data_IF_273638584193
#
_entry.id   IF_273638584193
#
_cell.length_a   1.000
_cell.length_b   1.000
_cell.length_c   1.000
_cell.angle_alpha   90.00
_cell.angle_beta   90.00
_cell.angle_gamma   90.00
#
_symmetry.space_group_name_H-M   'P 1'
#
loop_
_entity.id
_entity.type
_entity.pdbx_description
1 polymer ?
#
# COMPACT_ATOMS: atom_id res chain seq x y z
N UNK A 1 -5.68 -28.84 -15.46
CA UNK A 1 -6.56 -28.17 -15.20
C UNK A 1 -6.67 -27.75 -13.71
N UNK A 2 -6.29 -26.51 -13.39
CA UNK A 2 -6.34 -25.91 -12.04
C UNK A 2 -7.14 -25.37 -12.39
N UNK A 3 -8.11 -25.46 -11.53
CA UNK A 3 -9.94 -24.79 -11.19
C UNK A 3 -9.10 -23.20 -10.50
N UNK A 4 -8.96 -22.65 -11.30
CA UNK A 4 -8.62 -21.06 -10.57
C UNK A 4 -9.65 -21.05 -9.40
N UNK A 5 -10.16 -20.88 -8.48
CA UNK A 5 -10.98 -20.53 -7.04
C UNK A 5 -11.04 -18.96 -7.47
N UNK A 6 -12.01 -18.52 -8.23
CA UNK A 6 -12.57 -17.06 -8.30
C UNK A 6 -13.10 -17.09 -6.81
N UNK A 7 -12.40 -16.05 -6.11
CA UNK A 7 -12.72 -15.17 -4.98
C UNK A 7 -14.37 -14.40 -5.64
N UNK A 8 -14.66 -14.41 -4.23
CA UNK A 8 -16.33 -13.55 -4.29
C UNK A 8 -16.42 -13.08 -3.46
N UNK A 9 -17.56 -11.79 -3.37
CA UNK A 9 -17.80 -11.37 -1.54
C UNK A 9 -19.16 -11.88 -1.35
N UNK A 10 -18.83 -12.72 -0.28
CA UNK A 10 -19.96 -13.63 0.09
C UNK A 10 -21.02 -12.48 1.01
N UNK A 11 -20.12 -11.23 2.19
CA UNK A 11 -21.15 -10.29 2.72
C UNK A 11 -20.13 -9.50 2.57
N UNK A 12 -21.03 -7.80 2.99
CA UNK A 12 -20.78 -6.75 3.43
C UNK A 12 -21.33 -6.28 4.56
N UNK A 13 -20.49 -6.14 5.67
CA UNK A 13 -20.70 -6.01 7.16
C UNK A 13 -20.75 -4.21 7.38
N UNK A 14 -21.78 -3.61 8.14
CA UNK A 14 -22.15 -2.32 8.19
C UNK A 14 -20.29 -1.73 8.86
N UNK A 15 -20.02 -0.22 8.29
CA UNK A 15 -18.94 0.27 9.04
C UNK A 15 -19.38 0.85 10.55
N UNK A 16 -18.46 0.48 11.09
CA UNK A 16 -18.25 0.58 12.57
C UNK A 16 -17.25 1.70 13.33
N UNK A 17 -17.20 2.84 14.21
CA UNK A 17 -16.60 3.00 14.45
C UNK A 17 -16.11 3.43 16.21
N UNK A 18 -15.15 3.49 16.36
CA UNK A 18 -14.57 2.91 17.81
C UNK A 18 -13.91 4.43 18.81
N UNK A 19 -14.26 5.24 18.68
CA UNK A 19 -13.74 6.92 18.83
C UNK A 19 -13.13 6.66 20.47
N UNK A 20 -14.07 5.88 21.69
CA UNK A 20 -13.39 5.85 22.41
C UNK A 20 -11.96 4.99 22.89
N UNK A 21 -11.49 3.87 22.46
CA UNK A 21 -10.34 3.41 22.13
C UNK A 21 -9.34 3.62 20.74
N UNK A 22 -10.08 4.30 19.89
CA UNK A 22 -8.91 4.94 18.94
C UNK A 22 -9.55 6.13 18.51
N UNK A 23 -8.23 7.02 19.06
CA UNK A 23 -7.99 8.42 18.86
C UNK A 23 -8.10 8.85 17.16
N UNK A 24 -9.03 9.80 16.72
CA UNK A 24 -8.59 10.33 15.87
C UNK A 24 -6.80 10.93 15.64
N UNK A 25 -6.69 10.61 14.37
CA UNK A 25 -5.47 10.06 13.63
C UNK A 25 -5.31 10.44 12.31
N UNK A 26 -3.85 10.19 11.56
CA UNK A 26 -3.78 10.08 10.38
C UNK A 26 -3.24 8.63 9.86
N UNK A 27 -4.01 7.93 10.13
CA UNK A 27 -3.45 6.53 9.95
C UNK A 27 -3.37 5.85 8.43
N UNK A 28 -2.90 5.59 8.31
CA UNK A 28 -2.74 5.16 6.58
C UNK A 28 -2.56 3.59 6.38
N UNK A 29 -1.83 3.19 6.87
CA UNK A 29 -1.02 1.36 6.13
C UNK A 29 -0.87 0.71 7.39
N UNK A 30 -1.67 -0.35 7.46
CA UNK A 30 -2.05 -1.19 8.45
C UNK A 30 -1.48 -2.68 7.95
N UNK A 31 -0.53 -3.69 8.97
CA UNK A 31 -0.44 -5.00 8.77
C UNK A 31 -0.32 -5.94 9.74
N UNK A 32 -0.26 -7.05 9.64
CA UNK A 32 -0.71 -8.26 10.34
C UNK A 32 0.83 -8.46 11.04
N UNK A 33 0.74 -8.84 12.25
CA UNK A 33 1.94 -9.24 13.35
C UNK A 33 1.56 -10.93 13.67
N UNK A 34 0.49 -10.72 14.28
CA UNK A 34 0.01 -12.00 15.14
C UNK A 34 -1.19 -12.18 15.78
N UNK A 35 -1.98 -13.17 15.73
CA UNK A 35 -3.05 -13.13 16.40
C UNK A 35 -4.16 -11.99 16.15
N UNK A 36 -4.44 -11.38 17.06
CA UNK A 36 -5.28 -10.06 16.75
C UNK A 36 -4.84 -8.95 16.96
N UNK A 37 -3.14 -8.87 16.70
CA UNK A 37 -2.20 -7.96 16.78
C UNK A 37 -2.00 -6.79 15.42
N UNK A 38 -1.79 -6.11 15.01
CA UNK A 38 -1.25 -5.32 13.99
C UNK A 38 -0.57 -4.17 14.50
N UNK A 39 0.13 -3.83 13.63
CA UNK A 39 1.13 -2.87 12.81
C UNK A 39 0.90 -1.77 12.38
N UNK A 40 0.55 -0.49 12.62
CA UNK A 40 0.06 0.30 11.81
C UNK A 40 0.60 1.82 11.83
N UNK A 41 0.72 2.80 10.49
CA UNK A 41 1.85 3.55 10.54
C UNK A 41 0.82 4.94 10.30
N UNK A 42 1.25 5.86 10.69
CA UNK A 42 0.30 7.45 10.74
C UNK A 42 1.63 8.38 9.90
N UNK A 43 0.78 9.01 9.01
CA UNK A 43 1.66 9.84 7.89
C UNK A 43 1.95 11.10 8.48
N UNK A 44 1.52 11.63 9.66
CA UNK A 44 2.04 12.74 10.62
C UNK A 44 2.21 12.84 12.07
N UNK A 45 2.72 11.76 12.13
CA UNK A 45 3.25 11.53 13.29
C UNK A 45 4.75 11.75 13.92
N UNK A 46 5.23 13.03 14.46
CA UNK A 46 6.28 13.69 14.82
C UNK A 46 7.43 12.44 15.52
N UNK A 47 6.94 11.44 16.46
CA UNK A 47 7.19 10.62 17.54
C UNK A 47 7.32 9.46 17.03
N UNK A 48 6.41 9.00 16.82
CA UNK A 48 5.84 6.98 16.80
C UNK A 48 5.73 7.16 15.05
N UNK A 49 7.05 6.24 14.71
CA UNK A 49 6.18 5.37 13.32
C UNK A 49 5.37 3.84 13.70
N UNK A 50 5.08 3.51 14.21
CA UNK A 50 4.45 2.65 14.25
C UNK A 50 3.93 2.19 15.66
N UNK A 51 2.02 2.13 15.21
CA UNK A 51 1.05 2.08 16.23
C UNK A 51 0.89 0.39 16.71
N UNK A 52 0.71 0.04 17.55
CA UNK A 52 -0.04 -1.54 17.81
C UNK A 52 -1.61 -1.72 17.85
N UNK A 53 -1.73 -2.11 16.96
CA UNK A 53 -3.66 -2.20 17.30
C UNK A 53 -4.03 -3.66 17.66
N UNK A 54 -4.98 -3.85 18.30
CA UNK A 54 -6.01 -5.28 18.66
C UNK A 54 -6.99 -5.24 17.87
N UNK A 55 -7.19 -5.92 16.63
CA UNK A 55 -8.54 -5.80 15.88
C UNK A 55 -9.06 -7.12 15.71
N UNK A 56 -10.37 -7.07 16.28
CA UNK A 56 -10.98 -8.81 16.14
C UNK A 56 -12.23 -8.83 15.56
N UNK A 57 -12.17 -9.65 14.87
CA UNK A 57 -13.15 -10.07 14.02
C UNK A 57 -14.48 -11.20 14.01
N UNK A 58 -15.13 -11.00 14.20
CA UNK A 58 -15.54 -12.03 14.33
C UNK A 58 -15.60 -13.61 13.42
N UNK A 59 -15.33 -14.34 14.05
CA UNK A 59 -14.55 -15.83 13.05
C UNK A 59 -16.11 -16.16 11.85
N UNK A 60 -16.76 -16.17 12.21
CA UNK A 60 -17.62 -16.66 11.47
C UNK A 60 -18.58 -15.87 10.55
N UNK A 61 -18.37 -14.79 11.26
CA UNK A 61 -19.13 -13.47 10.11
C UNK A 61 -17.94 -12.61 9.59
N UNK A 62 -17.33 -12.39 9.89
CA UNK A 62 -15.92 -11.33 9.58
C UNK A 62 -16.50 -10.39 10.06
N UNK A 63 -17.06 -9.71 10.81
CA UNK A 63 -17.61 -8.52 11.41
C UNK A 63 -16.61 -8.35 12.21
N UNK A 64 -16.34 -6.92 12.22
CA UNK A 64 -15.79 -6.29 13.44
C UNK A 64 -16.23 -6.02 14.78
N UNK A 65 -15.45 -6.52 15.28
CA UNK A 65 -16.03 -6.90 16.96
C UNK A 65 -15.24 -5.46 18.00
N UNK A 66 -14.20 -5.64 17.39
CA UNK A 66 -13.52 -4.55 18.63
C UNK A 66 -12.14 -4.08 17.55
N UNK A 67 -11.81 -2.67 17.92
CA UNK A 67 -10.57 -2.01 17.45
C UNK A 67 -9.83 -1.16 18.70
N UNK A 68 -9.07 -1.48 18.89
CA UNK A 68 -8.16 -0.82 20.15
C UNK A 68 -6.42 -0.20 19.87
N UNK A 69 -6.19 1.07 20.08
CA UNK A 69 -4.97 1.39 19.77
C UNK A 69 -4.31 1.20 21.23
N UNK A 70 -3.41 0.41 21.13
CA UNK A 70 -2.41 -0.30 22.40
C UNK A 70 -1.48 0.75 22.61
N UNK A 71 -1.27 1.97 21.59
CA UNK A 71 -0.15 2.52 21.84
C UNK A 71 0.86 2.35 21.01
N UNK A 72 2.08 3.21 20.85
CA UNK A 72 3.76 3.06 20.66
C UNK A 72 4.78 2.27 20.57
N UNK A 73 4.46 1.64 19.29
CA UNK A 73 6.54 1.06 19.33
C UNK A 73 7.48 2.27 20.06
N UNK A 74 8.73 1.99 20.52
CA UNK A 74 9.60 2.30 20.89
C UNK A 74 10.50 2.34 19.53
N UNK A 75 10.48 3.70 18.89
CA UNK A 75 11.08 3.77 17.60
C UNK A 75 12.74 4.67 18.23
N UNK A 76 14.01 3.93 17.74
CA UNK A 76 15.17 4.33 17.95
C UNK A 76 14.78 5.48 16.33
N UNK A 77 14.48 6.50 16.68
CA UNK A 77 15.21 7.69 16.05
C UNK A 77 14.71 7.59 14.37
N UNK A 78 13.70 8.21 14.07
CA UNK A 78 13.79 8.99 13.03
C UNK A 78 12.79 9.95 12.97
N UNK A 79 13.05 10.92 11.90
CA UNK A 79 12.25 12.66 11.61
C UNK A 79 11.26 11.99 10.91
N UNK A 80 10.43 13.11 11.77
CA UNK A 80 8.85 12.64 10.54
C UNK A 80 9.16 12.15 8.78
N UNK A 81 8.61 11.18 8.43
CA UNK A 81 8.86 10.41 7.21
C UNK A 81 7.73 10.11 6.33
N UNK A 82 6.41 10.90 7.19
CA UNK A 82 5.33 10.35 5.76
C UNK A 82 5.14 9.20 5.58
N UNK A 83 5.02 8.61 6.25
CA UNK A 83 4.51 6.97 6.22
C UNK A 83 2.99 6.07 5.55
N UNK A 84 2.75 5.68 4.22
CA UNK A 84 2.04 5.29 4.11
C UNK A 84 1.53 3.97 3.92
N UNK A 85 2.73 3.20 3.82
CA UNK A 85 1.90 2.10 3.65
C UNK A 85 3.08 1.33 4.19
N UNK A 86 2.86 -0.19 5.16
CA UNK A 86 3.61 -0.52 5.93
C UNK A 86 3.02 -2.37 5.48
N UNK A 87 4.36 -3.34 5.04
CA UNK A 87 4.37 -4.48 5.41
C UNK A 87 5.09 -4.97 6.70
N UNK A 88 4.60 -6.39 6.97
CA UNK A 88 5.51 -7.46 7.76
C UNK A 88 5.85 -8.63 6.62
N UNK A 89 7.55 -8.07 6.31
CA UNK A 89 7.98 -9.17 5.36
C UNK A 89 8.86 -10.32 6.16
N UNK A 90 8.87 -10.58 7.22
CA UNK A 90 9.24 -11.77 8.42
C UNK A 90 9.15 -11.70 9.66
N UNK A 91 9.78 -12.48 10.89
CA UNK A 91 9.49 -12.74 12.06
C UNK A 91 10.07 -11.12 13.11
N UNK A 92 10.83 -10.40 11.89
CA UNK A 92 11.57 -9.51 12.79
C UNK A 92 11.46 -8.16 11.95
N UNK A 93 11.14 -8.35 10.69
CA UNK A 93 11.41 -6.86 9.75
C UNK A 93 9.90 -6.78 9.23
N UNK A 94 10.10 -4.72 9.52
CA UNK A 94 8.72 -4.21 9.12
C UNK A 94 9.51 -3.70 7.61
N UNK A 95 8.61 -3.33 6.41
CA UNK A 95 9.07 -2.23 5.14
C UNK A 95 7.88 -1.11 5.59
N UNK A 96 8.39 -0.13 5.12
CA UNK A 96 7.75 0.63 5.08
C UNK A 96 7.40 1.63 3.30
N UNK A 97 7.07 2.09 3.20
CA UNK A 97 7.24 3.10 2.03
C UNK A 97 6.38 4.61 2.62
N UNK A 98 6.86 5.59 2.06
CA UNK A 98 7.27 6.57 2.32
C UNK A 98 7.08 7.68 1.02
N UNK A 99 5.77 8.49 1.06
CA UNK A 99 5.64 9.58 0.23
C UNK A 99 6.49 10.48 0.14
N UNK A 100 6.27 11.42 0.98
CA UNK A 100 7.61 12.42 0.67
C UNK A 100 9.09 12.24 0.58
N UNK A 101 9.61 10.86 0.70
CA UNK A 101 10.70 10.86 0.51
C UNK A 101 10.70 9.92 -0.87
N UNK A 102 9.69 8.99 -1.35
CA UNK A 102 9.12 8.24 -1.84
C UNK A 102 10.41 7.21 -2.41
N UNK A 103 10.30 6.61 -0.78
CA UNK A 103 11.85 5.55 -0.59
C UNK A 103 10.71 4.66 -0.01
N UNK A 104 11.60 2.92 0.00
CA UNK A 104 11.18 1.96 0.77
C UNK A 104 12.14 1.73 2.25
N UNK A 105 11.64 1.43 3.11
CA UNK A 105 12.71 1.75 4.26
C UNK A 105 12.19 -0.14 5.14
N UNK A 106 13.24 -0.42 5.35
CA UNK A 106 13.19 -1.92 5.85
C UNK A 106 13.83 -1.41 7.43
N UNK A 107 12.91 -1.88 8.54
CA UNK A 107 12.82 -1.66 9.93
C UNK A 107 13.22 -2.65 10.56
N UNK A 108 14.14 -3.37 11.42
CA UNK A 108 14.52 -4.18 12.32
C UNK A 108 13.88 -4.39 13.39
N UNK A 109 13.02 -5.30 13.73
CA UNK A 109 11.66 -5.02 14.77
C UNK A 109 12.04 -6.19 15.93
N UNK A 110 12.06 -5.48 17.12
CA UNK A 110 12.78 -6.62 18.57
C UNK A 110 11.17 -6.36 19.10
N UNK A 111 10.61 -7.75 19.98
CA UNK A 111 9.71 -8.28 19.97
C UNK A 111 8.09 -8.38 19.74
N UNK A 112 8.01 -7.92 18.47
CA UNK A 112 7.11 -8.11 17.71
C UNK A 112 6.44 -8.81 18.36
N UNK A 113 6.19 -10.33 18.38
CA UNK A 113 5.68 -11.37 18.93
C UNK A 113 5.42 -11.31 20.21
N UNK A 114 5.41 -10.28 21.16
CA UNK A 114 5.64 -10.00 22.27
C UNK A 114 3.90 -9.71 22.68
N UNK A 115 2.93 -10.13 23.50
CA UNK A 115 1.74 -9.69 23.64
C UNK A 115 1.76 -8.40 24.50
N UNK A 116 2.44 -7.98 25.03
CA UNK A 116 2.89 -6.67 25.72
C UNK A 116 2.86 -5.14 24.52
N UNK A 117 2.52 -4.30 25.18
CA UNK A 117 1.97 -2.92 24.10
C UNK A 117 3.54 -2.91 23.84
N UNK A 118 4.20 -2.64 24.27
CA UNK A 118 5.73 -2.04 23.71
C UNK A 118 6.56 -3.54 22.71
N UNK A 119 6.82 -2.68 21.39
CA UNK A 119 7.83 -3.56 20.19
C UNK A 119 8.90 -2.16 20.20
N UNK A 120 10.13 -2.84 20.27
CA UNK A 120 11.38 -1.60 19.45
C UNK A 120 11.50 -1.72 18.12
N UNK A 121 11.59 -0.93 17.39
CA UNK A 121 11.64 -0.74 16.04
C UNK A 121 13.38 -0.13 16.33
N UNK A 122 14.11 -0.79 15.36
CA UNK A 122 15.39 -0.04 15.24
C UNK A 122 15.26 0.89 14.27
N UNK A 123 16.69 1.05 14.00
CA UNK A 123 17.50 2.10 12.65
C UNK A 123 16.70 1.37 11.50
N UNK A 124 16.04 2.19 10.50
CA UNK A 124 15.80 1.54 9.38
C UNK A 124 16.64 1.45 8.08
N UNK A 125 17.06 1.00 7.17
CA UNK A 125 17.83 0.46 6.56
C UNK A 125 17.72 1.02 5.06
N UNK A 126 17.61 2.19 4.21
CA UNK A 126 16.77 2.54 3.16
C UNK A 126 17.20 1.66 2.12
N UNK A 127 16.64 1.10 1.45
CA UNK A 127 16.50 -0.42 0.86
C UNK A 127 17.35 0.66 -0.88
N UNK A 128 17.16 1.92 -1.25
CA UNK A 128 17.74 2.75 -2.38
C UNK A 128 19.10 3.21 -2.34
N UNK A 129 19.86 3.17 -1.03
CA UNK A 129 21.01 4.16 -0.65
C UNK A 129 21.54 2.76 -1.02
N UNK A 130 21.91 1.31 -0.68
CA UNK A 130 22.38 0.69 -1.05
C UNK A 130 22.59 0.34 -2.50
N UNK A 131 23.61 1.27 -2.91
CA UNK A 131 23.60 0.93 -4.35
C UNK A 131 24.55 -0.06 -4.47
N UNK A 132 23.65 -1.29 -6.22
CA UNK A 132 25.03 -1.37 -6.78
C UNK A 132 24.85 -1.07 -8.34
N UNK A 133 25.02 -1.12 -9.39
CA UNK A 133 25.02 -0.56 -10.61
C UNK A 133 24.13 -1.04 -11.12
N UNK A 134 23.37 -1.75 -10.88
CA UNK A 134 22.35 -2.66 -11.52
C UNK A 134 21.08 -2.78 -10.77
N UNK A 135 20.44 -1.86 -10.16
CA UNK A 135 19.11 -2.02 -9.19
C UNK A 135 18.28 -0.81 -10.21
N UNK A 136 17.15 -1.99 -10.50
CA UNK A 136 16.02 -1.37 -11.64
C UNK A 136 15.11 0.16 -10.82
N UNK A 137 15.14 -0.18 -9.76
CA UNK A 137 14.54 1.12 -9.00
C UNK A 137 15.41 2.21 -9.14
N UNK A 138 16.36 2.58 -8.95
CA UNK A 138 17.27 3.79 -8.88
C UNK A 138 17.19 4.25 -10.13
N UNK A 139 17.05 3.49 -11.08
CA UNK A 139 17.16 4.02 -12.81
C UNK A 139 15.95 3.76 -13.19
N UNK A 140 14.48 4.13 -12.82
CA UNK A 140 13.17 4.19 -13.46
C UNK A 140 12.53 5.32 -12.37
N UNK A 141 12.42 5.09 -11.65
CA UNK A 141 11.79 6.20 -10.35
C UNK A 141 12.84 7.00 -9.52
N UNK A 142 13.06 8.16 -9.84
CA UNK A 142 13.63 8.97 -9.31
C UNK A 142 12.32 9.92 -8.55
N UNK A 143 12.35 10.54 -7.36
CA UNK A 143 11.43 11.47 -7.26
C UNK A 143 11.05 12.35 -8.32
N UNK A 144 11.08 12.98 -8.98
CA UNK A 144 10.94 13.67 -10.02
C UNK A 144 9.58 12.93 -10.85
N UNK A 145 9.67 11.34 -10.90
CA UNK A 145 9.14 11.07 -11.66
C UNK A 145 7.29 10.89 -10.85
N UNK A 146 7.56 11.11 -10.21
CA UNK A 146 5.84 11.37 -8.84
C UNK A 146 5.39 12.75 -9.51
N UNK A 147 4.09 13.04 -9.69
CA UNK A 147 3.55 14.06 -9.45
C UNK A 147 3.50 14.71 -7.73
N UNK A 148 3.32 15.99 -7.70
CA UNK A 148 3.70 16.47 -6.03
C UNK A 148 2.50 15.60 -5.72
N UNK A 149 2.69 15.49 -4.15
CA UNK A 149 1.74 14.64 -3.36
C UNK A 149 1.05 13.48 -3.97
N UNK A 150 1.75 12.93 -4.47
CA UNK A 150 1.50 11.59 -5.23
C UNK A 150 2.48 10.79 -5.33
N UNK A 151 3.08 9.83 -4.41
CA UNK A 151 3.30 8.60 -4.27
C UNK A 151 3.45 7.28 -4.24
N UNK A 152 3.86 6.26 -3.32
CA UNK A 152 3.34 5.34 -3.34
C UNK A 152 2.08 5.14 -1.55
N UNK A 153 0.89 4.85 -1.98
CA UNK A 153 0.31 4.31 -0.70
C UNK A 153 0.11 3.08 -0.62
N UNK A 154 0.45 2.02 -0.99
CA UNK A 154 -0.20 0.77 -0.90
C UNK A 154 1.35 -0.12 -0.34
N UNK A 155 1.60 -1.52 -0.12
CA UNK A 155 2.52 -1.92 0.22
C UNK A 155 1.85 -3.63 1.01
N UNK A 156 1.86 -4.63 -0.28
CA UNK A 156 1.21 -5.96 0.81
C UNK A 156 2.67 -6.64 0.29
N UNK A 157 2.87 -7.78 1.05
CA UNK A 157 3.41 -9.02 0.79
C UNK A 157 3.33 -10.21 1.14
N UNK A 158 3.41 -10.82 0.10
CA UNK A 158 2.98 -12.22 -0.30
C UNK A 158 3.87 -13.26 0.38
N UNK A 159 3.96 -13.95 1.31
CA UNK A 159 5.10 -14.81 2.20
C UNK A 159 5.04 -16.14 1.46
N UNK A 160 3.96 -16.24 0.58
CA UNK A 160 4.61 -17.56 -0.01
C UNK A 160 5.03 -18.07 -1.06
N UNK A 161 5.29 -16.94 -2.14
CA UNK A 161 6.11 -16.34 -2.63
C UNK A 161 6.96 -15.34 -2.98
N UNK A 162 7.31 -14.61 -1.96
CA UNK A 162 8.05 -14.11 -1.26
C UNK A 162 8.25 -12.58 -2.29
N UNK A 163 7.19 -11.87 -2.82
CA UNK A 163 6.61 -10.86 -3.65
C UNK A 163 6.36 -9.53 -2.75
N UNK A 164 7.09 -8.51 -2.69
CA UNK A 164 6.40 -7.84 -2.13
C UNK A 164 5.86 -6.63 -2.93
N UNK A 165 4.49 -6.17 -3.16
CA UNK A 165 3.45 -5.79 -4.11
C UNK A 165 3.83 -4.11 -3.49
N UNK A 166 3.56 -3.05 -4.67
CA UNK A 166 3.03 -2.10 -4.28
C UNK A 166 2.92 -1.20 -6.06
N UNK A 167 2.11 -0.38 -5.73
CA UNK A 167 1.24 0.45 -6.65
C UNK A 167 1.52 2.19 -6.52
N UNK A 168 2.04 2.63 -7.90
CA UNK A 168 1.59 4.35 -7.46
C UNK A 168 0.35 5.02 -6.89
N UNK A 169 -0.27 5.70 -6.19
CA UNK A 169 -1.00 6.35 -6.00
C UNK A 169 -1.83 7.08 -7.09
N UNK A 170 -1.20 7.57 -8.25
CA UNK A 170 -1.17 8.32 -9.46
C UNK A 170 -0.45 7.96 -10.64
N UNK A 171 -1.01 8.24 -11.92
CA UNK A 171 -0.25 8.22 -13.00
C UNK A 171 1.16 9.16 -12.76
N UNK A 172 2.51 8.17 -13.31
CA UNK A 172 3.24 8.92 -13.17
C UNK A 172 4.02 9.93 -14.37
N UNK A 173 4.73 10.83 -14.16
CA UNK A 173 4.95 12.20 -14.65
C UNK A 173 5.45 11.38 -16.59
N UNK A 174 5.81 10.62 -16.57
CA UNK A 174 6.61 9.87 -17.63
C UNK A 174 5.36 9.47 -18.07
N UNK A 175 4.31 8.54 -17.71
CA UNK A 175 3.44 7.65 -17.89
C UNK A 175 1.99 8.58 -18.79
N UNK A 176 2.00 9.97 -18.32
CA UNK A 176 0.58 10.85 -18.73
C UNK A 176 0.40 11.66 -17.10
N UNK A 177 -0.91 12.59 -17.68
CA UNK A 177 -1.14 13.53 -16.93
C UNK A 177 -2.04 12.52 -15.36
N UNK A 178 -2.26 12.72 -14.03
CA UNK A 178 -2.92 12.13 -13.26
C UNK A 178 -4.36 12.21 -13.56
N UNK A 179 -5.40 11.24 -13.30
CA UNK A 179 -6.92 11.52 -13.60
C UNK A 179 -7.39 12.71 -12.65
N UNK A 180 -8.30 13.66 -12.95
CA UNK A 180 -8.95 14.91 -12.39
C UNK A 180 -10.44 14.98 -12.96
N UNK A 181 -10.98 15.47 -12.05
CA UNK A 181 -12.37 16.26 -12.03
C UNK A 181 -12.57 16.74 -13.35
N UNK A 182 -11.15 17.51 -13.83
CA UNK A 182 -11.17 18.33 -15.23
C UNK A 182 -11.04 17.24 -16.64
N UNK A 183 -10.10 16.82 -16.47
CA UNK A 183 -9.80 15.78 -17.56
C UNK A 183 -10.68 14.46 -18.29
N UNK A 184 -10.72 14.26 -17.12
CA UNK A 184 -11.66 12.79 -16.98
C UNK A 184 -11.42 11.42 -16.92
N UNK A 185 -9.86 11.11 -17.48
CA UNK A 185 -9.20 10.37 -17.51
C UNK A 185 -8.80 9.36 -16.57
N UNK A 186 -8.70 8.10 -17.01
CA UNK A 186 -8.42 7.14 -15.85
C UNK A 186 -6.77 7.27 -15.77
N UNK A 187 -6.48 7.25 -14.58
CA UNK A 187 -5.14 6.98 -13.77
C UNK A 187 -4.72 5.85 -14.37
N UNK A 188 -3.20 5.95 -14.98
CA UNK A 188 -2.70 4.51 -15.51
C UNK A 188 -1.30 4.10 -14.68
N UNK A 189 -1.43 3.39 -13.84
CA UNK A 189 -0.24 2.84 -13.07
C UNK A 189 0.94 1.94 -13.06
N UNK A 190 1.44 2.17 -12.44
CA UNK A 190 2.35 0.56 -12.56
C UNK A 190 2.24 -0.36 -11.07
N UNK A 191 1.90 -1.34 -11.42
CA UNK A 191 1.44 -2.62 -10.48
C UNK A 191 2.95 -3.21 -10.40
N UNK A 192 4.18 -3.15 -9.63
CA UNK A 192 5.04 -3.62 -9.00
C UNK A 192 4.75 -5.05 -7.96
N UNK A 193 5.72 -6.33 -8.37
CA UNK A 193 6.24 -6.75 -7.96
C UNK A 193 7.60 -7.41 -7.73
N UNK A 194 8.58 -7.10 -6.28
CA UNK A 194 9.73 -7.15 -6.28
C UNK A 194 9.96 -8.60 -5.69
N UNK A 195 10.91 -8.99 -6.44
CA UNK A 195 11.41 -10.57 -5.31
C UNK A 195 11.89 -10.28 -3.74
N UNK A 196 11.50 -10.39 -3.19
CA UNK A 196 12.05 -10.39 -1.85
C UNK A 196 12.59 -11.84 -1.12
N UNK A 197 12.57 -12.75 -2.30
CA UNK A 197 13.14 -14.48 -1.69
C UNK A 197 14.83 -14.44 -1.59
N UNK A 198 15.57 -13.23 -1.89
CA UNK A 198 17.09 -13.48 -1.55
C UNK A 198 17.46 -12.89 -0.52
N UNK A 199 16.86 -11.98 0.81
CA UNK A 199 16.84 -11.40 1.39
C UNK A 199 17.23 -11.89 2.70
N UNK A 200 17.55 -12.89 2.75
CA UNK A 200 18.02 -13.76 3.96
C UNK A 200 19.60 -13.52 4.53
N UNK A 201 19.69 -13.16 5.69
CA UNK A 201 20.77 -12.74 6.40
C UNK A 201 21.89 -11.09 6.45
N UNK A 202 20.86 -10.13 7.27
CA UNK A 202 21.67 -9.01 7.86
C UNK A 202 23.27 -9.63 8.79
N UNK A 203 23.79 -10.73 8.49
CA UNK A 203 25.02 -11.58 9.66
C UNK A 203 25.99 -11.05 8.83
N UNK A 204 26.36 -10.62 7.44
CA UNK A 204 27.53 -10.15 6.70
C UNK A 204 27.81 -8.36 7.16
N UNK A 205 28.22 -8.44 7.70
CA UNK A 205 29.05 -6.86 7.92
C UNK A 205 29.18 -6.20 6.55
N UNK A 206 29.57 -7.51 5.71
CA UNK A 206 29.89 -6.36 4.02
C UNK A 206 29.66 -7.60 3.21
N UNK A 207 28.06 -8.17 3.54
CA UNK A 207 27.47 -9.15 2.71
C UNK A 207 26.81 -8.00 1.11
N UNK A 208 26.91 -8.46 0.00
CA UNK A 208 26.20 -7.97 -1.07
C UNK A 208 24.44 -7.83 -1.00
N UNK A 209 23.77 -7.02 -0.46
CA UNK A 209 22.73 -6.71 -0.35
C UNK A 209 22.42 -6.92 -2.11
N UNK A 210 21.27 -8.05 -2.27
CA UNK A 210 20.83 -8.62 -3.47
C UNK A 210 19.80 -7.54 -3.57
N UNK A 211 19.39 -6.90 -4.44
CA UNK A 211 18.51 -6.12 -4.77
C UNK A 211 17.12 -6.77 -5.84
N UNK A 212 16.14 -6.83 -4.80
CA UNK A 212 14.93 -7.08 -5.57
C UNK A 212 14.80 -6.84 -7.41
N UNK A 213 14.71 -7.86 -7.90
CA UNK A 213 14.45 -7.62 -9.16
C UNK A 213 12.60 -7.35 -9.40
N UNK A 214 12.18 -6.35 -9.93
CA UNK A 214 10.90 -5.88 -9.79
C UNK A 214 10.40 -6.23 -11.91
N UNK A 215 9.32 -6.43 -11.55
CA UNK A 215 8.38 -6.83 -12.60
C UNK A 215 6.93 -5.50 -12.03
N UNK A 216 6.96 -4.92 -13.41
CA UNK A 216 5.58 -4.42 -13.43
C UNK A 216 4.58 -4.89 -14.31
N UNK A 217 3.38 -4.53 -14.17
CA UNK A 217 2.05 -4.67 -14.37
C UNK A 217 1.08 -3.28 -15.31
N UNK A 218 0.57 -3.18 -16.32
CA UNK A 218 -0.01 -2.22 -16.45
C UNK A 218 -1.46 -2.24 -15.47
N UNK A 219 -1.65 -1.18 -15.27
CA UNK A 219 -3.38 -1.22 -14.25
C UNK A 219 -3.64 0.01 -14.22
N UNK A 220 -5.05 0.36 -14.86
CA UNK A 220 -6.13 1.00 -15.15
C UNK A 220 -6.89 1.10 -14.62
N UNK A 221 -7.22 2.35 -14.02
CA UNK A 221 -8.06 2.94 -12.71
C UNK A 221 -9.82 3.06 -13.57
N UNK A 222 -10.49 2.89 -12.64
CA UNK A 222 -11.87 3.53 -13.30
C UNK A 222 -11.40 5.17 -13.71
N UNK A 223 -12.33 5.90 -14.89
CA UNK A 223 -12.32 7.24 -14.95
C UNK A 223 -13.01 7.87 -13.56
N UNK A 224 -12.33 9.11 -13.10
CA UNK A 224 -13.61 9.48 -12.55
C UNK A 224 -15.00 9.90 -12.42
N UNK A 225 -15.66 9.36 -11.39
CA UNK A 225 -17.23 9.71 -11.63
C UNK A 225 -17.41 11.36 -11.26
N UNK A 226 -16.83 12.04 -10.61
CA UNK A 226 -16.79 13.62 -10.23
C UNK A 226 -16.26 14.62 -10.89
N UNK A 227 -17.04 15.28 -11.61
CA UNK A 227 -17.25 16.01 -12.41
C UNK A 227 -17.45 17.94 -11.99
N UNK A 228 -17.27 17.81 -10.89
CA UNK A 228 -17.62 18.67 -9.91
C UNK A 228 -16.41 19.92 -9.76
N UNK A 229 -16.10 21.08 -9.57
CA UNK A 229 -15.19 22.05 -9.48
C UNK A 229 -15.15 21.74 -7.64
N UNK A 230 -13.95 20.92 -7.00
CA UNK A 230 -13.86 20.84 -5.81
C UNK A 230 -13.04 22.07 -5.18
N UNK A 231 -12.79 21.90 -3.74
CA UNK A 231 -11.61 22.41 -3.29
C UNK A 231 -10.72 21.59 -3.07
N UNK A 232 -11.06 20.30 -2.52
CA UNK A 232 -9.66 19.26 -2.47
C UNK A 232 -10.33 18.14 -3.77
N UNK A 233 -9.18 17.60 -4.06
CA UNK A 233 -9.66 16.55 -4.84
C UNK A 233 -8.45 15.50 -5.32
N UNK A 234 -8.91 14.11 -4.78
CA UNK A 234 -8.04 13.27 -5.02
C UNK A 234 -8.55 12.11 -5.37
N UNK A 235 -7.58 10.73 -5.92
CA UNK A 235 -8.01 9.76 -7.34
C UNK A 235 -7.46 8.85 -7.46
N UNK A 236 -6.85 8.03 -6.45
CA UNK A 236 -5.39 6.85 -6.59
C UNK A 236 -6.00 5.75 -5.99
N UNK A 237 -4.79 4.91 -6.09
CA UNK A 237 -5.09 3.24 -5.09
C UNK A 237 -4.73 3.70 -4.15
N UNK A 238 -5.29 3.34 -2.96
CA UNK A 238 -4.70 3.78 -1.63
C UNK A 238 -4.53 2.41 -0.74
N UNK A 239 -4.75 1.24 -1.53
CA UNK A 239 -3.92 0.14 -0.51
C UNK A 239 -4.49 -1.52 -1.22
N UNK A 240 -3.34 -2.38 -0.92
CA UNK A 240 -3.09 -3.64 -1.56
C UNK A 240 -3.02 -4.44 -0.65
N UNK A 241 -4.24 -6.00 -0.77
CA UNK A 241 -3.79 -7.09 0.08
C UNK A 241 -3.48 -8.25 -0.90
N UNK A 242 -2.91 -8.99 -0.45
CA UNK A 242 -2.59 -10.15 -0.96
C UNK A 242 -3.64 -11.29 -0.53
N UNK A 243 -4.12 -12.17 -1.17
CA UNK A 243 -4.70 -13.19 -0.49
C UNK A 243 -3.92 -14.41 -0.79
N UNK A 244 -4.61 -15.61 -0.60
CA UNK A 244 -3.34 -16.73 0.21
C UNK A 244 -2.68 -17.41 -1.83
N UNK A 245 -3.80 -17.05 -2.22
CA UNK A 245 -3.43 -17.74 -3.68
C UNK A 245 -2.23 -16.97 -4.46
N UNK A 246 -2.55 -15.95 -4.11
CA UNK A 246 -1.36 -14.72 -4.87
C UNK A 246 -2.24 -13.73 -5.51
N UNK A 247 -3.43 -13.64 -5.29
CA UNK A 247 -4.40 -12.74 -5.94
C UNK A 247 -4.42 -11.25 -5.16
N UNK A 248 -4.68 -10.19 -5.63
CA UNK A 248 -4.39 -8.90 -5.24
C UNK A 248 -6.24 -8.33 -4.56
N UNK A 249 -6.50 -7.79 -3.76
CA UNK A 249 -7.34 -6.67 -3.55
C UNK A 249 -6.89 -5.22 -4.02
N UNK A 250 -7.21 -4.55 -4.43
CA UNK A 250 -6.62 -3.55 -5.29
C UNK A 250 -8.17 -2.47 -4.52
N UNK A 251 -7.49 -1.44 -3.85
CA UNK A 251 -8.74 -0.63 -3.40
C UNK A 251 -8.14 0.97 -3.90
N UNK A 252 -9.51 1.42 -4.77
CA UNK A 252 -9.09 2.49 -5.83
C UNK A 252 -10.57 3.31 -4.81
N UNK A 253 -9.87 4.67 -4.88
CA UNK A 253 -10.63 5.67 -4.11
C UNK A 253 -10.97 7.04 -4.87
N UNK A 254 -11.82 7.83 -5.00
CA UNK A 254 -11.93 9.34 -5.29
C UNK A 254 -12.40 9.64 -4.05
N UNK A 255 -11.82 11.44 -3.76
CA UNK A 255 -12.10 12.15 -2.91
C UNK A 255 -12.57 13.27 -3.41
N UNK A 256 -13.49 13.71 -3.03
CA UNK A 256 -14.38 14.96 -3.23
C UNK A 256 -14.49 15.72 -1.98
N UNK A 257 -14.12 17.14 -1.66
CA UNK A 257 -14.68 17.90 -1.02
C UNK A 257 -14.59 19.51 -1.52
N UNK A 258 -16.10 19.68 -1.52
CA UNK A 258 -16.46 20.76 -2.15
C UNK A 258 -16.35 22.30 -1.07
N UNK A 259 -16.12 23.56 -1.74
CA UNK A 259 -15.82 24.12 -0.77
C UNK A 259 -16.78 25.09 0.65
N UNK A 260 -17.90 24.29 0.21
CA UNK A 260 -18.59 24.30 1.45
C UNK A 260 -18.37 23.40 2.86
N UNK A 261 -17.56 22.40 2.44
CA UNK A 261 -17.26 21.47 3.30
C UNK A 261 -18.69 20.29 3.27
N UNK A 262 -19.65 20.40 2.83
CA UNK A 262 -21.20 20.02 3.07
C UNK A 262 -20.77 19.61 1.77
N UNK A 263 -21.05 18.31 1.47
CA UNK A 263 -21.24 16.53 0.75
C UNK A 263 -19.80 16.62 0.62
N UNK A 264 -18.91 16.85 0.87
CA UNK A 264 -17.97 15.85 0.97
C UNK A 264 -18.40 14.50 0.86
N UNK A 265 -17.46 13.39 -0.11
CA UNK A 265 -17.51 12.24 -0.04
C UNK A 265 -16.36 11.42 -0.25
N UNK A 266 -16.13 10.00 -0.56
CA UNK A 266 -15.03 9.47 -0.85
C UNK A 266 -15.59 8.14 -1.44
N UNK A 267 -15.25 8.18 -2.75
CA UNK A 267 -15.71 6.69 -3.27
C UNK A 267 -15.02 5.94 -3.37
N UNK A 268 -15.13 4.37 -2.82
CA UNK A 268 -14.20 3.71 -3.13
C UNK A 268 -15.00 1.95 -3.41
N UNK A 269 -13.81 1.67 -4.70
CA UNK A 269 -14.47 0.32 -5.05
C UNK A 269 -13.04 -0.78 -4.67
N UNK A 270 -13.40 -2.04 -4.20
CA UNK A 270 -12.75 -2.81 -4.08
C UNK A 270 -12.84 -3.87 -5.51
N UNK A 271 -11.45 -4.21 -5.89
CA UNK A 271 -11.14 -4.94 -7.43
C UNK A 271 -10.10 -6.18 -6.62
N UNK A 272 -10.54 -7.29 -7.50
CA UNK A 272 -9.66 -8.49 -7.47
C UNK A 272 -9.02 -8.27 -8.62
N UNK A 273 -7.27 -8.86 -8.29
CA UNK A 273 -6.65 -8.93 -9.87
C UNK A 273 -5.98 -10.43 -9.67
N UNK A 274 -5.81 -11.31 -11.06
CA UNK A 274 -4.85 -12.46 -10.61
C UNK A 274 -3.68 -12.15 -11.46
N UNK A 275 -2.60 -11.25 -11.08
CA UNK A 275 -1.64 -11.20 -11.99
C UNK A 275 -1.00 -12.27 -12.31
N UNK A 276 -1.03 -13.48 -12.20
CA UNK A 276 -0.06 -14.49 -12.65
C UNK A 276 -1.31 -15.20 -13.64
N UNK A 277 -2.08 -14.54 -14.26
CA UNK A 277 -2.74 -14.37 -15.18
C UNK A 277 -2.64 -13.80 -16.55
N UNK A 278 -1.88 -12.14 -16.18
CA UNK A 278 -1.70 -11.03 -16.91
C UNK A 278 -0.47 -10.60 -17.55
N UNK A 279 -0.31 -10.33 -18.53
CA UNK A 279 1.37 -9.62 -19.21
C UNK A 279 2.14 -9.09 -18.44
N UNK A 280 2.94 -9.21 -18.09
CA UNK A 280 4.11 -8.21 -17.67
C UNK A 280 4.05 -7.23 -18.98
N UNK A 281 3.97 -5.92 -17.74
CA UNK A 281 4.30 -4.41 -18.62
C UNK A 281 5.90 -4.26 -18.39
N UNK A 282 6.91 -4.22 -19.36
CA UNK A 282 8.23 -3.82 -19.01
C UNK A 282 8.31 -2.09 -18.45
N UNK A 283 9.12 -2.24 -17.48
CA UNK A 283 9.60 -0.64 -16.89
C UNK A 283 9.57 0.19 -18.22
N UNK A 284 10.55 -0.25 -19.38
CA UNK A 284 10.78 0.31 -20.42
C UNK A 284 9.48 0.89 -21.68
N UNK A 285 8.56 0.58 -21.32
CA UNK A 285 7.40 0.18 -21.85
C UNK A 285 6.54 1.42 -21.66
N UNK A 286 6.24 2.10 -22.69
CA UNK A 286 5.27 3.78 -23.00
C UNK A 286 3.61 3.49 -22.69
N UNK A 287 2.91 4.15 -21.64
CA UNK A 287 1.35 3.91 -21.69
C UNK A 287 0.60 4.48 -22.92
N UNK A 288 1.76 5.18 -23.52
CA UNK A 288 1.19 6.33 -25.61
C UNK A 288 1.22 5.35 -26.12
N UNK A 289 1.24 3.58 -26.29
CA UNK A 289 1.08 2.86 -27.13
C UNK A 289 0.00 2.63 -27.09
N UNK A 290 -0.75 1.77 -28.21
CA UNK A 290 -1.97 1.95 -28.23
C UNK A 290 -2.61 0.09 -27.89
N UNK A 291 -1.47 -0.58 -27.41
CA UNK A 291 -1.29 -2.20 -27.02
C UNK A 291 -0.96 -2.30 -25.62
N UNK A 292 -1.43 -1.34 -24.65
CA UNK A 292 -0.84 -1.53 -23.46
C UNK A 292 -1.82 -3.07 -23.23
N UNK A 293 -1.46 -3.53 -22.35
CA UNK A 293 -1.73 -5.29 -21.81
C UNK A 293 -2.36 -4.37 -20.28
N UNK A 294 -3.55 -4.12 -20.32
CA UNK A 294 -3.73 -3.96 -18.41
C UNK A 294 -4.29 -4.60 -18.22
N UNK A 295 -4.40 -5.08 -16.79
CA UNK A 295 -4.48 -6.36 -16.06
C UNK A 295 -6.07 -5.71 -15.78
N UNK A 296 -6.52 -7.38 -16.04
CA UNK A 296 -8.23 -7.46 -15.99
C UNK A 296 -8.31 -7.13 -14.63
N UNK A 297 -9.42 -6.82 -13.88
CA UNK A 297 -9.85 -6.43 -13.04
C UNK A 297 -11.22 -6.95 -12.47
N UNK A 298 -11.78 -7.72 -11.58
CA UNK A 298 -13.24 -7.71 -11.09
C UNK A 298 -13.72 -6.94 -10.14
N UNK A 299 -14.67 -6.29 -10.14
CA UNK A 299 -15.33 -5.48 -8.93
C UNK A 299 -16.12 -6.03 -8.08
N UNK A 300 -15.50 -6.31 -7.10
CA UNK A 300 -16.04 -7.08 -5.90
C UNK A 300 -17.30 -6.30 -5.48
N UNK A 301 -17.10 -4.82 -4.97
CA UNK A 301 -17.81 -4.40 -4.15
C UNK A 301 -17.64 -2.23 -4.27
N UNK A 302 -18.52 -1.63 -4.16
CA UNK A 302 -18.44 -0.28 -4.22
C UNK A 302 -18.95 0.60 -2.92
N UNK A 303 -18.62 1.39 -2.35
CA UNK A 303 -19.34 2.10 -0.98
C UNK A 303 -19.03 3.67 -1.08
N UNK A 304 -19.32 4.66 -0.48
CA UNK A 304 -19.36 5.91 0.03
C UNK A 304 -19.64 6.04 1.03
N UNK A 305 -18.31 6.81 1.36
CA UNK A 305 -18.20 7.53 3.19
C UNK A 305 -19.04 9.54 2.99
N UNK A 306 -19.28 9.73 3.56
CA UNK A 306 -19.75 10.99 3.72
C UNK A 306 -19.75 11.74 4.53
#
# INVERSE_FOLDING_TARGET
>A
ESVSSAWHLVRENAQKTFPKMVAAGNYSGITHLHDDIYAVVSDKSDSALFFKFRIQLNPLSGELEHVENLGFSETVCEKRLDHEAIARVSDSTLVTVSEGLFRFAEYPVYGMNNDRCAFRVGESVDVRKQKPADFVWSSTHSPSDFHPNYGYESLAYDSVRHLLWSISESTLRNDGEPASWQNGEANRLRLFAFDWSERSDTSSMFGSVRHPIAVSYAYRMDAPAIRKRPQTYAMGVSELCVLPDGQLLVLEREVYVPKSKIGASCQCKLYLVNPAEEQVFPMSASFASNDVPYVRKTLLTQWSTR
#
